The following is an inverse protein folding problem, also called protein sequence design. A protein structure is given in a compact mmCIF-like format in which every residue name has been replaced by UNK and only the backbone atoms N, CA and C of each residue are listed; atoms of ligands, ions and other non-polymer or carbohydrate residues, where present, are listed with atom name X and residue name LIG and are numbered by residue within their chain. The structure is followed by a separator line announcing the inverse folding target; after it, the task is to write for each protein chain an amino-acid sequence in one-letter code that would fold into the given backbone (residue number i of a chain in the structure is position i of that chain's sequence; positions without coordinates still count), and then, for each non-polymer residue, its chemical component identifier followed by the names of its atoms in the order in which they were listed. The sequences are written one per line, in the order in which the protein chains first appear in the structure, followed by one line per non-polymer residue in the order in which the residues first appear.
data_IF_127715278420
#
_entry.id   IF_127715278420
#
_cell.length_a   1.000
_cell.length_b   1.000
_cell.length_c   1.000
_cell.angle_alpha   90.00
_cell.angle_beta   90.00
_cell.angle_gamma   90.00
#
_symmetry.space_group_name_H-M   'P 1'
#
loop_
_entity.id
_entity.type
_entity.pdbx_description
1 polymer ?
#
# COMPACT_ATOMS: atom_id res chain seq x y z
N UNK A 1 3.19 13.02 7.72
CA UNK A 1 2.42 12.44 8.52
C UNK A 1 1.25 11.18 8.14
N UNK A 2 1.87 10.02 9.13
CA UNK A 2 1.21 9.19 8.72
C UNK A 2 -0.25 8.88 8.58
N UNK A 3 -1.51 8.50 7.93
CA UNK A 3 -2.55 8.44 7.93
C UNK A 3 -2.88 7.05 7.03
N UNK A 4 -4.51 6.46 8.39
CA UNK A 4 -4.60 4.88 7.97
C UNK A 4 -5.77 5.36 7.18
N UNK A 5 -5.79 4.25 6.28
CA UNK A 5 -7.47 4.42 4.98
C UNK A 5 -8.36 2.59 5.29
N UNK A 6 -9.19 3.06 5.92
CA UNK A 6 -9.88 1.12 5.67
C UNK A 6 -10.73 0.80 5.04
N UNK A 7 -11.13 1.89 3.74
CA UNK A 7 -11.71 1.67 2.52
C UNK A 7 -10.57 1.53 1.83
N UNK A 8 -11.01 0.36 0.69
CA UNK A 8 -10.10 0.25 -0.35
C UNK A 8 -10.30 0.75 -1.27
N UNK A 9 -12.06 1.21 -1.55
CA UNK A 9 -11.80 2.22 -2.68
C UNK A 9 -11.30 3.94 -2.80
N UNK A 10 -11.13 4.20 -1.83
CA UNK A 10 -10.75 5.29 -1.05
C UNK A 10 -8.97 5.02 -1.20
N UNK A 11 -8.52 4.00 -0.71
CA UNK A 11 -7.51 4.13 -1.12
C UNK A 11 -7.05 3.16 -2.78
N UNK A 12 -7.97 3.03 -3.47
CA UNK A 12 -7.55 3.14 -5.10
C UNK A 12 -7.27 4.30 -5.52
N UNK A 13 -8.65 5.52 -5.22
CA UNK A 13 -8.50 6.83 -5.76
C UNK A 13 -6.91 7.54 -5.29
N UNK A 14 -6.56 6.99 -4.00
CA UNK A 14 -5.39 8.28 -3.89
C UNK A 14 -4.29 7.56 -4.75
N UNK A 15 -4.03 6.09 -4.86
CA UNK A 15 -3.32 5.76 -5.68
C UNK A 15 -3.11 6.35 -7.20
N UNK A 16 -3.95 7.11 -7.45
CA UNK A 16 -4.64 7.33 -8.95
C UNK A 16 -4.54 8.97 -8.87
N UNK A 17 -4.06 9.60 -8.01
CA UNK A 17 -3.84 10.88 -8.11
C UNK A 17 -2.30 11.56 -8.11
N UNK A 18 -2.06 12.43 -8.94
CA UNK A 18 -1.22 13.07 -9.23
C UNK A 18 -0.41 13.13 -8.16
N UNK A 19 -0.23 13.20 -6.93
CA UNK A 19 0.49 14.05 -5.74
C UNK A 19 1.06 12.32 -5.44
N UNK A 20 0.29 10.98 -5.60
CA UNK A 20 0.98 10.03 -5.29
C UNK A 20 2.48 9.54 -6.06
N UNK A 21 2.99 9.12 -5.36
CA UNK A 21 4.51 9.24 -5.80
C UNK A 21 5.28 7.68 -6.01
N UNK A 22 4.53 6.81 -4.54
CA UNK A 22 5.34 5.63 -4.33
C UNK A 22 4.98 4.80 -3.47
N UNK A 23 4.29 3.63 -4.10
CA UNK A 23 3.53 2.64 -3.04
C UNK A 23 4.94 1.31 -2.57
N UNK A 24 4.26 1.31 -1.28
CA UNK A 24 5.57 0.42 -0.38
C UNK A 24 4.19 -0.85 0.09
N UNK A 25 4.61 -2.16 -0.08
CA UNK A 25 4.23 -3.36 0.11
C UNK A 25 5.02 -4.10 1.10
N UNK A 26 4.11 -3.54 2.42
CA UNK A 26 5.10 -4.64 3.52
C UNK A 26 4.00 -6.18 3.91
N UNK A 27 5.01 -7.07 3.71
CA UNK A 27 4.16 -7.97 4.41
C UNK A 27 4.65 -8.26 6.19
N UNK A 28 3.50 -8.73 6.74
CA UNK A 28 4.12 -8.50 8.03
C UNK A 28 3.61 -10.46 8.22
N UNK A 29 4.83 -11.09 8.51
CA UNK A 29 4.40 -11.87 9.07
C UNK A 29 4.24 -12.81 10.52
N UNK A 30 4.40 -11.78 11.97
CA UNK A 30 3.85 -12.08 13.10
C UNK A 30 2.50 -11.81 13.29
N UNK A 31 2.24 -10.57 12.35
CA UNK A 31 0.74 -10.35 12.72
C UNK A 31 -0.42 -10.28 11.40
N UNK A 32 -0.29 -11.35 10.48
CA UNK A 32 -0.50 -12.21 9.59
C UNK A 32 -1.45 -10.94 8.50
N UNK A 33 -0.60 -9.87 8.48
CA UNK A 33 -1.79 -8.93 7.66
C UNK A 33 0.05 -8.18 6.90
N UNK A 34 -0.93 -7.50 5.55
CA UNK A 34 0.06 -6.56 4.11
C UNK A 34 -0.39 -5.62 4.58
N UNK A 35 0.61 -4.77 5.07
CA UNK A 35 0.18 -3.13 4.83
C UNK A 35 0.96 -2.62 2.97
N UNK A 36 -0.51 -2.16 3.14
CA UNK A 36 -0.60 -1.06 1.65
C UNK A 36 -0.21 0.71 2.19
N UNK A 37 0.97 0.99 1.90
CA UNK A 37 1.72 2.48 1.90
C UNK A 37 2.14 3.24 0.50
N UNK A 38 1.09 4.13 0.52
CA UNK A 38 1.48 5.14 -0.29
C UNK A 38 1.36 6.44 -0.09
N UNK A 39 2.84 6.76 -0.44
CA UNK A 39 3.38 8.17 -0.44
C UNK A 39 2.86 9.04 -1.24
N UNK A 40 1.98 10.19 -0.52
CA UNK A 40 1.70 11.36 -1.25
C UNK A 40 2.65 12.47 -0.90
N UNK A 41 2.14 13.46 -1.14
CA UNK A 41 3.20 14.69 -1.20
C UNK A 41 3.12 14.89 0.57
N UNK A 42 2.31 15.05 1.17
CA UNK A 42 1.78 15.62 2.55
C UNK A 42 1.70 14.44 3.29
N UNK A 43 1.10 13.43 3.40
CA UNK A 43 0.75 12.29 3.94
C UNK A 43 1.54 10.89 3.35
N UNK A 44 1.60 9.98 3.78
CA UNK A 44 1.71 8.52 4.08
C UNK A 44 0.42 7.37 4.32
N UNK A 45 -0.24 7.17 3.34
CA UNK A 45 -1.73 6.69 3.25
C UNK A 45 -1.16 5.11 3.64
N UNK A 46 -2.07 4.30 4.53
CA UNK A 46 -1.35 2.60 5.03
C UNK A 46 -3.25 2.38 5.14
N UNK A 47 -3.26 1.23 4.12
CA UNK A 47 -4.22 0.14 4.00
C UNK A 47 -3.52 -0.98 4.67
N UNK A 48 -4.33 -1.64 6.02
CA UNK A 48 -4.13 -2.76 6.11
C UNK A 48 -5.13 -3.69 6.17
N UNK A 49 -4.60 -5.24 5.36
CA UNK A 49 -5.20 -6.37 4.81
C UNK A 49 -4.88 -7.47 5.52
N UNK A 50 -5.73 -8.37 6.16
CA UNK A 50 -5.68 -9.50 6.63
C UNK A 50 -5.63 -10.67 5.62
N UNK A 51 -6.64 -10.25 4.70
CA UNK A 51 -6.79 -11.56 3.53
C UNK A 51 -5.27 -11.42 2.30
N UNK A 52 -4.67 -12.80 2.07
CA UNK A 52 -4.09 -13.04 1.36
C UNK A 52 -4.23 -12.50 -0.20
N UNK A 53 -5.11 -13.09 -0.33
CA UNK A 53 -6.08 -12.91 -2.02
C UNK A 53 -6.35 -11.37 -1.97
N UNK A 54 -7.19 -10.80 -1.55
CA UNK A 54 -7.38 -9.64 -1.76
C UNK A 54 -6.08 -8.70 -1.94
N UNK A 55 -5.00 -8.72 -0.75
CA UNK A 55 -3.93 -8.19 -1.60
C UNK A 55 -3.44 -8.29 -2.71
N UNK A 56 -3.11 -9.46 -3.10
CA UNK A 56 -2.74 -9.54 -4.66
C UNK A 56 -3.89 -8.98 -5.71
N UNK A 57 -4.65 -9.26 -5.32
CA UNK A 57 -5.78 -8.63 -6.64
C UNK A 57 -5.73 -6.79 -6.23
N UNK A 58 -5.78 -6.46 -4.80
CA UNK A 58 -5.65 -4.84 -4.96
C UNK A 58 -4.08 -4.77 -5.58
N UNK A 59 -2.76 -5.36 -5.20
CA UNK A 59 -1.41 -5.15 -6.17
C UNK A 59 -1.73 -5.11 -7.28
N UNK A 60 -2.53 -6.21 -8.65
CA UNK A 60 -3.00 -5.92 -9.49
C UNK A 60 -3.78 -4.42 -10.19
N UNK A 61 -4.68 -4.22 -8.99
CA UNK A 61 -5.18 -3.10 -9.39
C UNK A 61 -4.79 -1.61 -9.19
N UNK A 62 -3.47 -1.74 -8.80
CA UNK A 62 -2.83 -0.30 -8.77
C UNK A 62 -1.98 -0.03 -9.91
N UNK A 63 -2.14 1.63 -9.94
CA UNK A 63 -1.33 2.23 -11.04
C UNK A 63 -0.14 1.92 -11.57
N UNK A 64 0.26 1.02 -12.88
CA UNK A 64 1.36 0.75 -13.18
C UNK A 64 2.03 2.01 -13.48
N UNK A 65 1.47 3.09 -13.37
CA UNK A 65 2.92 4.57 -13.49
C UNK A 65 3.43 4.48 -11.53
N UNK A 66 2.93 4.22 -10.90
CA UNK A 66 3.46 4.16 -9.86
C UNK A 66 4.38 2.74 -9.45
N UNK A 67 5.86 3.81 -8.69
CA UNK A 67 6.60 2.87 -8.32
C UNK A 67 6.47 1.89 -7.34
N UNK A 68 6.23 0.62 -7.30
CA UNK A 68 5.68 -0.40 -6.01
C UNK A 68 7.32 -0.87 -5.41
N UNK A 69 7.25 -0.98 -4.64
CA UNK A 69 8.43 -1.53 -3.77
C UNK A 69 7.89 -2.81 -2.57
N UNK A 70 8.16 -4.07 -2.89
CA UNK A 70 7.80 -5.11 -1.90
C UNK A 70 9.10 -4.94 -0.37
N UNK A 71 8.09 -4.92 0.23
CA UNK A 71 9.39 -4.21 1.67
C UNK A 71 9.62 -5.94 2.09
N UNK A 72 10.15 -6.87 1.86
CA UNK A 72 10.75 -7.43 2.56
C UNK A 72 12.05 -7.41 3.57
N UNK A 73 11.62 -7.82 4.93
CA UNK A 73 13.01 -7.15 5.65
C UNK A 73 13.96 -7.82 4.93
N UNK A 74 14.83 -7.05 4.80
CA UNK A 74 16.82 -7.09 4.19
C UNK A 74 16.85 -6.84 5.64
N UNK A 75 17.57 -8.42 5.94
CA UNK A 75 18.45 -8.18 7.58
C UNK A 75 19.71 -7.52 6.94
N UNK A 76 19.59 -6.48 7.68
CA UNK A 76 21.46 -5.47 7.47
C UNK A 76 21.59 -5.85 8.73
#
# INVERSE_FOLDING_TARGET
MPREVADIKKFIEICRRKDASSARIKKNKKAQNIKFKVRCQKHLYTLVLKDTEKAEKLKQSLPPTLQITDVSKKSN
#
